data_IF_055554274877
#
_entry.id   IF_055554274877
#
_cell.length_a   1.000
_cell.length_b   1.000
_cell.length_c   1.000
_cell.angle_alpha   90.00
_cell.angle_beta   90.00
_cell.angle_gamma   90.00
#
_symmetry.space_group_name_H-M   'P 1'
#
loop_
_entity.id
_entity.type
_entity.pdbx_description
1 polymer ?
#
# COMPACT_ATOMS: atom_id res chain seq x y z
N UNK A 1 -6.81 7.85 15.80
CA UNK A 1 -5.28 8.94 15.82
C UNK A 1 -4.71 8.05 14.72
N UNK A 2 -4.41 8.96 13.70
CA UNK A 2 -3.10 8.35 12.87
C UNK A 2 -1.72 7.42 13.35
N UNK A 3 -1.61 6.34 12.72
CA UNK A 3 -0.15 5.46 13.65
C UNK A 3 0.57 5.28 12.13
N UNK A 4 1.58 4.89 12.39
CA UNK A 4 2.68 4.54 10.95
C UNK A 4 2.30 2.90 11.05
N UNK A 5 2.35 2.74 9.52
CA UNK A 5 1.73 0.97 9.41
C UNK A 5 2.75 0.38 8.08
N UNK A 6 3.69 -0.27 7.85
CA UNK A 6 4.33 -1.02 7.13
C UNK A 6 3.43 -2.74 6.29
N UNK A 7 3.09 -2.33 5.25
CA UNK A 7 2.29 -3.16 5.00
C UNK A 7 2.86 -3.76 3.58
N UNK A 8 3.02 -5.47 3.95
CA UNK A 8 3.45 -6.34 3.45
C UNK A 8 2.70 -7.36 2.05
N UNK A 9 2.24 -6.88 0.69
CA UNK A 9 1.62 -7.38 0.41
C UNK A 9 2.20 -8.46 -1.40
N UNK A 10 2.03 -9.85 -0.41
CA UNK A 10 2.38 -10.69 -1.30
C UNK A 10 1.48 -11.10 -2.17
N UNK A 11 1.14 -11.15 -3.49
CA UNK A 11 0.31 -11.59 -4.83
C UNK A 11 0.03 -12.86 -4.60
N UNK A 12 -1.11 -13.22 -4.76
CA UNK A 12 -1.94 -14.40 -4.56
C UNK A 12 -1.49 -15.09 -5.78
N UNK A 13 -1.13 -14.53 -6.84
CA UNK A 13 -0.96 -15.13 -8.04
C UNK A 13 0.17 -14.43 -9.00
N UNK A 14 0.49 -15.22 -10.01
CA UNK A 14 1.28 -13.96 -10.88
C UNK A 14 0.43 -13.29 -11.43
N UNK A 15 -0.09 -13.95 -11.79
CA UNK A 15 -1.95 -13.07 -12.55
C UNK A 15 -2.49 -11.91 -11.96
N UNK A 16 -2.64 -12.24 -10.73
CA UNK A 16 -2.61 -10.99 -9.68
C UNK A 16 -1.52 -9.67 -9.88
N UNK A 17 -0.10 -10.34 -9.70
CA UNK A 17 1.16 -9.03 -9.92
C UNK A 17 0.78 -8.42 -11.05
N UNK A 18 0.35 -9.61 -12.27
CA UNK A 18 0.45 -8.66 -13.27
C UNK A 18 -0.38 -7.55 -13.79
N UNK A 19 -2.01 -7.91 -13.58
CA UNK A 19 -2.79 -7.06 -13.40
C UNK A 19 -2.65 -5.75 -12.45
N UNK A 20 -1.98 -5.80 -11.49
CA UNK A 20 -1.60 -4.96 -10.55
C UNK A 20 -0.73 -3.88 -10.98
N UNK A 21 0.67 -3.84 -11.57
CA UNK A 21 1.64 -3.97 -12.28
C UNK A 21 0.95 -2.45 -13.58
N UNK A 22 0.26 -3.67 -14.57
CA UNK A 22 -0.69 -3.09 -15.62
C UNK A 22 -1.35 -1.60 -15.01
N UNK A 23 -2.18 -2.71 -13.60
CA UNK A 23 -3.24 -0.99 -13.60
C UNK A 23 -2.20 0.46 -12.60
N UNK A 24 -1.15 -0.34 -12.41
CA UNK A 24 -0.54 0.74 -11.73
C UNK A 24 0.55 1.68 -12.65
N UNK A 25 0.86 1.23 -13.93
CA UNK A 25 1.12 2.00 -14.49
C UNK A 25 0.73 3.44 -15.35
N UNK A 26 -0.57 2.72 -15.22
CA UNK A 26 -1.45 3.81 -15.57
C UNK A 26 -1.77 4.98 -14.28
N UNK A 27 -1.37 5.08 -13.47
CA UNK A 27 -1.50 5.99 -12.28
C UNK A 27 -0.24 6.73 -11.77
N UNK A 28 -0.48 8.05 -11.93
CA UNK A 28 0.77 8.72 -11.95
C UNK A 28 0.81 9.17 -10.09
N UNK A 29 1.96 9.38 -9.50
CA UNK A 29 2.24 9.94 -7.90
C UNK A 29 1.18 10.81 -7.49
N UNK A 30 0.80 12.12 -8.67
CA UNK A 30 -0.30 13.23 -8.08
C UNK A 30 -1.66 12.32 -8.02
N UNK A 31 -1.93 11.55 -8.97
CA UNK A 31 -3.43 11.23 -8.72
C UNK A 31 -2.96 10.21 -7.56
N UNK A 32 -2.26 9.04 -7.06
CA UNK A 32 -2.37 8.47 -6.31
C UNK A 32 -2.04 9.38 -4.39
N UNK A 33 -1.56 10.92 -4.45
CA UNK A 33 -1.25 11.76 -3.81
C UNK A 33 -3.26 11.98 -3.42
N UNK A 34 -3.70 12.51 -4.95
CA UNK A 34 -5.04 13.16 -4.50
C UNK A 34 -5.98 11.82 -3.83
N UNK A 35 -6.09 10.61 -4.55
CA UNK A 35 -7.33 9.45 -4.34
C UNK A 35 -6.82 8.43 -3.31
N UNK A 36 -5.39 8.24 -2.71
CA UNK A 36 -5.16 6.77 -2.44
C UNK A 36 -4.97 7.87 -0.51
N UNK A 37 -6.13 8.28 -0.50
CA UNK A 37 -6.22 8.76 1.05
C UNK A 37 -7.93 9.23 1.68
N UNK A 38 -8.30 8.46 2.43
CA UNK A 38 -9.45 9.59 3.13
C UNK A 38 -9.49 10.16 4.55
N UNK A 39 -10.17 10.28 5.25
CA UNK A 39 -10.13 10.43 7.10
C UNK A 39 -9.42 9.51 7.57
N UNK A 40 -9.25 8.18 7.28
CA UNK A 40 -8.98 6.92 8.37
C UNK A 40 -7.81 6.40 7.85
N UNK A 41 -7.41 6.48 6.50
CA UNK A 41 -6.26 5.92 5.73
C UNK A 41 -5.39 7.05 5.02
N UNK A 42 -4.39 7.07 4.59
CA UNK A 42 -3.45 7.40 3.99
C UNK A 42 -2.00 7.08 3.23
N UNK A 43 -2.22 6.68 2.06
CA UNK A 43 -1.00 6.32 1.32
C UNK A 43 0.42 7.15 1.58
N UNK A 44 1.32 6.81 1.90
CA UNK A 44 2.27 7.49 1.95
C UNK A 44 3.55 7.63 0.34
N UNK A 45 3.62 5.80 0.73
CA UNK A 45 4.97 5.06 -0.26
C UNK A 45 4.89 3.92 -0.57
N UNK A 46 5.11 3.24 -1.49
CA UNK A 46 5.68 2.03 -2.04
C UNK A 46 6.79 1.76 -2.78
N UNK A 47 6.87 0.71 -2.48
CA UNK A 47 8.37 0.02 -3.25
C UNK A 47 7.74 -1.47 -3.87
N UNK A 48 7.65 -1.45 -5.37
CA UNK A 48 7.49 -2.93 -6.20
C UNK A 48 8.85 -2.94 -6.94
N UNK A 49 8.65 -4.06 -7.36
CA UNK A 49 9.63 -4.98 -8.50
C UNK A 49 8.26 -5.77 -9.55
N UNK A 50 8.15 -5.56 -10.57
CA UNK A 50 7.27 -6.07 -11.27
C UNK A 50 7.84 -7.48 -11.38
N UNK A 51 8.89 -7.94 -11.18
CA UNK A 51 9.79 -9.67 -10.91
C UNK A 51 9.61 -10.05 -9.97
N UNK A 52 9.18 -9.36 -8.59
CA UNK A 52 9.03 -10.02 -7.36
C UNK A 52 7.67 -10.30 -6.99
N UNK A 53 7.29 -11.10 -5.76
CA UNK A 53 5.70 -11.31 -5.66
C UNK A 53 5.32 -10.56 -4.36
N UNK A 54 6.06 -9.51 -4.17
CA UNK A 54 5.69 -8.46 -2.84
C UNK A 54 6.19 -7.30 -3.40
N UNK A 55 5.02 -6.26 -2.87
CA UNK A 55 5.07 -5.08 -2.89
C UNK A 55 4.97 -4.20 -1.21
N UNK A 56 6.06 -3.43 -1.38
CA UNK A 56 5.89 -3.05 0.44
C UNK A 56 5.31 -1.22 0.36
N UNK A 57 4.54 -1.43 1.79
CA UNK A 57 3.31 -0.08 1.54
C UNK A 57 4.06 0.49 2.72
N UNK A 58 4.36 2.01 3.34
CA UNK A 58 4.05 2.39 4.17
C UNK A 58 2.83 3.49 3.99
N UNK A 59 1.95 3.57 5.07
CA UNK A 59 0.28 3.87 5.34
C UNK A 59 0.67 4.77 6.71
N UNK A 60 0.02 6.12 6.68
CA UNK A 60 -0.69 6.38 8.04
C UNK A 60 -1.77 5.73 7.68
N UNK A 61 -2.69 5.22 9.05
CA UNK A 61 -4.10 4.80 9.48
C UNK A 61 -4.71 4.75 10.71
N UNK A 62 -5.76 4.42 11.05
CA UNK A 62 -6.17 4.59 12.44
C UNK A 62 -6.47 2.94 12.91
N UNK A 63 -6.26 2.07 11.97
CA UNK A 63 -6.12 0.51 11.79
C UNK A 63 -5.58 -0.36 11.09
N UNK A 64 -5.39 -1.22 10.87
CA UNK A 64 -5.28 -2.14 9.99
C UNK A 64 -6.71 -2.42 9.10
N UNK A 65 -7.67 -2.43 9.57
CA UNK A 65 -8.96 -2.22 8.68
C UNK A 65 -9.33 -1.25 8.21
N UNK A 66 -8.80 -0.21 8.36
CA UNK A 66 -8.76 1.31 7.51
C UNK A 66 -7.74 1.41 6.10
N UNK A 67 -7.10 0.83 6.53
CA UNK A 67 -5.87 0.71 5.12
C UNK A 67 -6.18 -0.76 4.43
N UNK A 68 -7.07 -1.54 4.82
CA UNK A 68 -8.08 -2.65 3.74
C UNK A 68 -9.23 -2.23 3.19
N UNK A 69 -10.15 -1.41 4.63
CA UNK A 69 -11.18 -0.88 3.64
C UNK A 69 -11.04 0.69 2.13
N UNK A 70 -9.90 0.97 2.70
CA UNK A 70 -9.09 2.28 1.83
C UNK A 70 -8.44 1.29 0.17
N UNK A 71 -8.37 0.15 0.78
CA UNK A 71 -7.75 -0.70 -0.64
C UNK A 71 -8.87 -0.97 -1.29
N UNK A 72 -9.59 -1.79 -0.83
CA UNK A 72 -10.59 -2.33 -1.11
C UNK A 72 -10.87 -3.74 -1.90
N UNK A 73 -11.41 -3.86 -2.95
CA UNK A 73 -11.31 -4.96 -4.01
C UNK A 73 -9.57 -5.35 -4.09
N UNK A 74 -8.65 -4.26 -4.42
CA UNK A 74 -7.45 -4.26 -4.77
C UNK A 74 -6.88 -5.26 -3.25
N UNK A 75 -7.14 -5.22 -2.13
CA UNK A 75 -6.99 -5.79 -0.66
C UNK A 75 -7.17 -7.12 -1.13
N UNK A 76 -7.91 -7.89 -2.01
CA UNK A 76 -7.88 -9.00 -2.48
C UNK A 76 -7.41 -9.75 -3.50
N UNK A 77 -5.88 -9.26 -3.80
CA UNK A 77 -5.15 -9.54 -4.54
C UNK A 77 -4.15 -9.79 -4.11
N UNK A 78 -3.79 -9.77 -2.72
CA UNK A 78 -3.25 -10.49 -1.63
C UNK A 78 -3.17 -10.91 -0.82
N UNK A 79 -2.14 -11.62 0.07
CA UNK A 79 -2.25 -11.60 1.52
C UNK A 79 -1.32 -10.91 2.41
N UNK A 80 -2.25 -9.91 3.00
CA UNK A 80 -1.39 -8.91 3.52
C UNK A 80 -1.04 -8.48 4.78
N UNK A 81 0.12 -8.60 4.95
CA UNK A 81 0.78 -8.09 6.59
C UNK A 81 1.05 -7.31 6.73
N UNK A 82 0.44 -6.75 7.86
CA UNK A 82 -0.07 -5.23 8.45
C UNK A 82 0.66 -5.27 9.96
N UNK A 83 1.82 -3.72 10.01
CA UNK A 83 2.12 -3.90 10.85
C UNK A 83 2.22 -2.54 11.75
N UNK A 84 1.86 -1.99 12.71
CA UNK A 84 2.04 -0.76 13.48
C UNK A 84 3.81 -0.53 13.55
N UNK A 85 4.28 0.95 13.12
CA UNK A 85 5.30 1.23 13.04
C UNK A 85 5.56 2.48 14.28
N UNK A 86 5.39 2.13 15.78
CA UNK A 86 5.65 3.50 16.18
C UNK A 86 6.88 4.37 15.46
N UNK A 87 7.94 3.89 15.57
CA UNK A 87 9.43 4.65 15.47
C UNK A 87 9.75 4.64 13.77
N UNK A 88 9.92 6.13 13.13
CA UNK A 88 9.86 5.96 11.42
C UNK A 88 10.91 7.28 11.86
N UNK A 89 11.69 6.76 11.29
CA UNK A 89 13.14 7.91 11.37
C UNK A 89 12.67 8.09 9.59
N UNK A 90 13.00 8.87 9.33
CA UNK A 90 12.83 10.10 7.57
C UNK A 90 14.33 10.55 7.36
N UNK A 91 15.56 9.78 7.00
CA UNK A 91 16.76 10.70 6.71
C UNK A 91 16.97 10.88 5.29
N UNK A 92 15.49 11.49 4.26
CA UNK A 92 15.83 11.75 3.13
C UNK A 92 16.71 13.28 2.96
N UNK A 93 17.31 13.16 1.95
CA UNK A 93 18.11 14.91 1.92
C UNK A 93 16.96 15.66 1.69
#
# INVERSE_FOLDING_TARGET
MMKNYMVAHTFKSEEHRSKHFEASSQLTPEYMREHMKNDSASFQMNWGNPDEMVTYCWWKAESPAAILEMLGEMAELYHNDIKEMPLVANVAD
#
